data_IF_194778937734
#
_entry.id   IF_194778937734
#
_cell.length_a   1.000
_cell.length_b   1.000
_cell.length_c   1.000
_cell.angle_alpha   90.00
_cell.angle_beta   90.00
_cell.angle_gamma   90.00
#
_symmetry.space_group_name_H-M   'P 1'
#
loop_
_entity.id
_entity.type
_entity.pdbx_description
1 polymer ?
#
# COMPACT_ATOMS: atom_id res chain seq x y z
N UNK A 1 -12.29 -40.47 -34.72
CA UNK A 1 -11.31 -39.84 -34.21
C UNK A 1 -12.45 -39.10 -33.20
N UNK A 2 -12.28 -39.36 -31.83
CA UNK A 2 -13.38 -38.59 -30.63
C UNK A 2 -13.26 -37.37 -30.66
N UNK A 3 -14.14 -36.76 -30.76
CA UNK A 3 -13.96 -35.54 -30.66
C UNK A 3 -13.15 -34.95 -29.32
N UNK A 4 -12.80 -33.83 -28.82
CA UNK A 4 -11.83 -33.14 -27.90
C UNK A 4 -12.45 -33.68 -26.68
N UNK A 5 -13.89 -33.39 -26.47
CA UNK A 5 -14.59 -33.48 -25.28
C UNK A 5 -15.07 -34.69 -24.52
N UNK A 6 -14.97 -36.06 -25.43
CA UNK A 6 -14.79 -37.34 -24.99
C UNK A 6 -13.54 -37.70 -24.56
N UNK A 7 -12.37 -37.23 -25.09
CA UNK A 7 -10.89 -37.36 -24.55
C UNK A 7 -10.58 -36.65 -23.14
N UNK A 8 -10.76 -35.65 -22.61
CA UNK A 8 -11.15 -34.84 -21.71
C UNK A 8 -11.79 -35.47 -20.55
N UNK A 9 -13.11 -36.15 -21.24
CA UNK A 9 -14.00 -36.94 -20.09
C UNK A 9 -13.37 -38.13 -19.73
N UNK A 10 -12.43 -38.93 -20.79
CA UNK A 10 -12.14 -40.18 -20.30
C UNK A 10 -10.89 -39.79 -18.97
N UNK A 11 -10.00 -39.08 -19.22
CA UNK A 11 -9.17 -38.74 -18.60
C UNK A 11 -9.41 -38.23 -16.95
N UNK A 12 -10.53 -37.35 -16.90
CA UNK A 12 -11.08 -36.31 -15.64
C UNK A 12 -12.22 -37.53 -15.18
N UNK A 13 -12.85 -38.61 -15.54
CA UNK A 13 -13.56 -39.53 -14.76
C UNK A 13 -12.76 -41.03 -14.93
N UNK A 14 -11.53 -40.98 -15.37
CA UNK A 14 -10.72 -41.67 -14.78
C UNK A 14 -10.81 -42.09 -12.88
N UNK A 15 -10.62 -43.17 -12.59
CA UNK A 15 -10.75 -43.47 -11.54
C UNK A 15 -9.40 -43.32 -10.42
N UNK A 16 -8.37 -43.43 -11.19
CA UNK A 16 -7.32 -43.18 -10.45
C UNK A 16 -6.72 -41.78 -11.02
N UNK A 17 -6.71 -41.09 -11.91
CA UNK A 17 -6.31 -39.81 -12.63
C UNK A 17 -7.02 -38.65 -12.26
N UNK A 18 -8.71 -38.78 -11.87
CA UNK A 18 -9.26 -37.62 -11.92
C UNK A 18 -9.12 -37.20 -10.32
N UNK A 19 -9.20 -37.88 -8.85
CA UNK A 19 -9.04 -37.76 -7.90
C UNK A 19 -7.51 -36.38 -8.02
N UNK A 20 -6.54 -36.24 -8.04
CA UNK A 20 -5.30 -35.52 -8.35
C UNK A 20 -5.99 -34.75 -9.68
N UNK A 21 -6.14 -34.67 -10.39
CA UNK A 21 -6.45 -33.88 -11.31
C UNK A 21 -7.64 -32.49 -10.70
N UNK A 22 -8.61 -33.17 -9.85
CA UNK A 22 -9.42 -32.47 -9.20
C UNK A 22 -8.73 -31.60 -7.93
N UNK A 23 -7.57 -32.22 -7.33
CA UNK A 23 -7.13 -31.80 -6.57
C UNK A 23 -6.04 -30.64 -6.88
N UNK A 24 -5.61 -30.74 -8.11
CA UNK A 24 -5.12 -29.59 -8.95
C UNK A 24 -5.96 -28.86 -9.03
N UNK A 25 -7.02 -28.73 -9.78
CA UNK A 25 -8.10 -28.00 -10.34
C UNK A 25 -8.56 -26.79 -9.17
N UNK A 26 -8.86 -28.16 -8.13
CA UNK A 26 -9.58 -26.82 -6.78
C UNK A 26 -8.30 -26.21 -6.33
N UNK A 27 -6.92 -26.46 -5.89
CA UNK A 27 -5.50 -25.79 -5.34
C UNK A 27 -5.52 -24.48 -6.79
N UNK A 28 -5.43 -24.79 -8.03
CA UNK A 28 -5.46 -23.60 -8.57
C UNK A 28 -6.39 -22.53 -8.60
N UNK A 29 -8.18 -23.02 -8.45
CA UNK A 29 -8.46 -22.16 -8.12
C UNK A 29 -8.51 -21.25 -6.67
N UNK A 30 -8.57 -22.00 -5.65
CA UNK A 30 -8.06 -21.49 -4.57
C UNK A 30 -6.73 -20.79 -4.24
N UNK A 31 -5.64 -20.87 -5.25
CA UNK A 31 -4.57 -20.20 -5.02
C UNK A 31 -4.95 -18.50 -5.61
N UNK A 32 -5.45 -18.64 -7.03
CA UNK A 32 -6.19 -17.74 -7.33
C UNK A 32 -7.21 -16.75 -7.25
N UNK A 33 -7.79 -17.39 -6.48
CA UNK A 33 -8.77 -16.54 -5.61
C UNK A 33 -8.52 -15.90 -4.65
N UNK A 34 -7.55 -16.70 -3.65
CA UNK A 34 -7.25 -16.28 -2.42
C UNK A 34 -5.49 -15.68 -2.47
N UNK A 35 -4.57 -15.74 -3.44
CA UNK A 35 -3.31 -15.39 -3.35
C UNK A 35 -3.18 -14.62 -4.33
N UNK A 36 -4.07 -14.21 -5.88
CA UNK A 36 -3.49 -13.25 -6.86
C UNK A 36 -4.59 -12.57 -6.72
N UNK A 37 -5.64 -12.77 -7.65
CA UNK A 37 -6.94 -12.01 -8.05
C UNK A 37 -7.56 -11.54 -6.75
N UNK A 38 -8.14 -12.31 -5.73
CA UNK A 38 -8.90 -12.15 -4.66
C UNK A 38 -7.47 -11.27 -3.57
N UNK A 39 -6.39 -11.48 -3.51
CA UNK A 39 -5.82 -10.13 -2.68
C UNK A 39 -5.76 -8.98 -2.98
N UNK A 40 -5.43 -8.93 -4.62
CA UNK A 40 -5.52 -7.48 -5.25
C UNK A 40 -6.75 -6.92 -5.46
N UNK A 41 -8.20 -7.71 -5.48
CA UNK A 41 -9.38 -7.38 -5.05
C UNK A 41 -9.66 -6.43 -3.78
N UNK A 42 -9.23 -7.60 -2.48
CA UNK A 42 -8.97 -7.43 -1.41
C UNK A 42 -8.39 -5.93 -1.09
N UNK A 43 -7.14 -5.54 -1.53
CA UNK A 43 -6.20 -4.65 -1.00
C UNK A 43 -6.94 -3.40 -1.64
N UNK A 44 -7.37 -3.34 -3.01
CA UNK A 44 -8.09 -2.58 -3.33
C UNK A 44 -9.68 -2.28 -2.96
N UNK A 45 -9.76 -2.71 -2.21
CA UNK A 45 -11.22 -2.64 -1.53
C UNK A 45 -10.69 -1.99 -0.40
N UNK A 46 -9.92 -2.47 0.57
CA UNK A 46 -9.40 -2.44 2.02
C UNK A 46 -8.70 -0.57 1.84
N UNK A 47 -8.04 -0.19 1.19
CA UNK A 47 -7.04 0.41 0.80
C UNK A 47 -7.73 1.86 -0.09
N UNK A 48 -7.90 1.06 -1.26
CA UNK A 48 -8.76 2.48 -2.10
C UNK A 48 -10.22 2.34 -1.68
N UNK A 49 -10.89 1.50 -1.84
CA UNK A 49 -12.11 2.37 -1.74
C UNK A 49 -12.95 2.42 0.17
N UNK A 50 -12.33 1.98 1.32
CA UNK A 50 -12.55 1.72 2.13
C UNK A 50 -11.34 2.95 2.78
N UNK A 51 -10.63 2.59 2.59
CA UNK A 51 -9.19 3.30 2.52
C UNK A 51 -9.04 4.99 2.22
N UNK A 52 -7.72 5.24 1.85
CA UNK A 52 -7.45 6.85 1.29
C UNK A 52 -8.22 6.66 -0.16
N UNK A 53 -8.28 5.96 -1.31
CA UNK A 53 -8.16 6.26 -2.53
C UNK A 53 -7.68 4.82 -3.83
N UNK A 54 -7.66 5.78 -4.31
CA UNK A 54 -6.93 4.45 -5.90
C UNK A 54 -6.77 5.34 -6.86
N UNK A 55 -5.88 5.19 -7.59
CA UNK A 55 -5.73 5.52 -8.78
C UNK A 55 -6.29 5.52 -10.31
N UNK A 56 -7.02 6.07 -10.65
CA UNK A 56 -8.45 5.32 -11.50
C UNK A 56 -6.90 4.32 -13.09
N UNK A 57 -8.06 3.15 -13.08
CA UNK A 57 -7.04 2.66 -14.10
C UNK A 57 -5.12 2.57 -13.83
N UNK A 58 -5.36 2.94 -12.38
CA UNK A 58 -3.22 2.85 -12.08
C UNK A 58 -2.53 3.80 -13.25
N UNK A 59 -3.32 4.66 -13.18
CA UNK A 59 -2.58 6.43 -13.85
C UNK A 59 -2.12 7.20 -12.73
N UNK A 60 -1.08 6.88 -12.75
CA UNK A 60 -0.13 7.93 -11.38
C UNK A 60 0.05 6.59 -10.66
N UNK A 61 -0.15 5.66 -10.16
CA UNK A 61 0.32 4.85 -9.24
C UNK A 61 1.33 4.73 -9.22
N UNK A 62 2.51 4.40 -10.13
CA UNK A 62 4.05 4.31 -10.18
C UNK A 62 4.91 5.70 -9.82
N UNK A 63 4.43 6.05 -10.20
CA UNK A 63 4.83 7.81 -9.68
C UNK A 63 4.43 8.01 -8.51
N UNK A 64 3.19 7.86 -7.67
CA UNK A 64 3.43 8.25 -6.47
C UNK A 64 4.10 7.05 -5.54
N UNK A 65 4.10 5.80 -6.18
CA UNK A 65 4.92 4.71 -4.78
C UNK A 65 6.53 5.39 -5.54
N UNK A 66 6.97 5.42 -6.24
CA UNK A 66 8.02 6.19 -6.69
C UNK A 66 8.66 7.12 -6.10
N UNK A 67 7.91 8.25 -5.53
CA UNK A 67 8.09 9.38 -4.80
C UNK A 67 7.57 9.26 -3.38
N UNK A 68 7.09 7.91 -2.80
CA UNK A 68 6.62 7.73 -1.48
C UNK A 68 8.05 6.93 -1.14
N UNK A 69 8.92 5.77 -1.74
CA UNK A 69 9.90 5.43 -1.63
C UNK A 69 10.81 6.67 -1.90
N UNK A 70 11.21 7.34 -2.48
CA UNK A 70 12.32 8.15 -2.26
C UNK A 70 12.30 9.31 -1.14
N UNK A 71 10.86 9.62 -0.35
CA UNK A 71 10.60 10.19 0.36
C UNK A 71 11.48 9.14 1.97
N UNK A 72 10.67 8.51 1.84
CA UNK A 72 11.14 7.44 2.85
C UNK A 72 11.98 7.46 2.85
N UNK A 73 13.77 6.99 1.99
CA UNK A 73 14.84 6.26 1.92
C UNK A 73 15.23 7.89 2.26
N UNK A 74 14.90 8.95 2.09
CA UNK A 74 14.92 10.38 2.36
C UNK A 74 14.84 11.01 3.79
N UNK A 75 13.52 10.19 4.49
CA UNK A 75 13.86 10.43 6.00
C UNK A 75 14.61 9.74 6.78
N UNK A 76 14.65 8.28 6.34
CA UNK A 76 15.37 7.27 6.94
C UNK A 76 16.88 7.82 7.49
N UNK A 77 17.33 8.44 5.67
CA UNK A 77 18.56 8.81 5.69
C UNK A 77 19.34 10.07 6.46
N UNK A 78 17.63 11.15 6.99
CA UNK A 78 18.13 11.95 7.40
C UNK A 78 17.83 11.44 8.92
N UNK A 79 17.11 10.91 9.64
CA UNK A 79 17.09 10.33 10.74
C UNK A 79 18.53 9.63 11.10
N UNK A 80 19.16 8.99 10.24
CA UNK A 80 20.19 8.42 10.78
C UNK A 80 21.50 9.53 11.08
N UNK A 81 21.39 10.31 9.82
CA UNK A 81 22.95 11.61 10.26
C UNK A 81 22.04 12.49 11.46
N UNK A 82 20.86 12.96 11.53
CA UNK A 82 20.25 13.08 13.04
C UNK A 82 20.82 12.67 14.06
N UNK A 83 20.47 11.47 14.13
CA UNK A 83 20.77 10.41 15.57
C UNK A 83 22.67 10.33 15.87
N UNK A 84 23.24 10.82 14.85
CA UNK A 84 24.65 10.53 14.99
C UNK A 84 25.06 11.77 15.02
N UNK A 85 24.81 12.89 14.39
CA UNK A 85 25.52 14.33 14.15
C UNK A 85 24.80 16.04 14.41
N UNK A 86 23.37 14.98 14.74
CA UNK A 86 22.68 16.04 15.11
C UNK A 86 22.57 16.19 16.56
N UNK A 87 21.34 16.64 16.60
CA UNK A 87 20.78 16.92 18.23
C UNK A 87 18.98 16.49 18.38
N UNK A 88 18.51 17.08 19.65
CA UNK A 88 17.24 16.95 19.62
C UNK A 88 16.56 18.45 19.63
N UNK A 89 16.94 19.41 18.63
CA UNK A 89 15.95 20.13 18.72
C UNK A 89 15.98 20.42 17.09
N UNK A 90 16.84 19.81 16.85
CA UNK A 90 16.58 19.52 15.06
C UNK A 90 15.52 18.50 14.88
N UNK A 91 15.43 17.14 15.58
CA UNK A 91 14.57 16.33 16.01
C UNK A 91 13.25 17.05 16.30
N UNK A 92 12.96 17.55 17.08
CA UNK A 92 11.76 18.51 17.52
C UNK A 92 11.41 19.39 16.29
N UNK A 93 12.29 20.14 15.64
CA UNK A 93 11.64 20.96 14.32
C UNK A 93 11.49 20.26 12.90
N UNK A 94 11.96 18.80 12.62
CA UNK A 94 11.52 18.30 11.47
C UNK A 94 10.32 16.72 11.81
N UNK A 95 10.35 17.66 13.35
CA UNK A 95 8.44 16.52 13.22
C UNK A 95 7.43 16.57 12.91
N UNK A 96 6.69 16.74 12.19
CA UNK A 96 5.33 17.00 11.72
C UNK A 96 4.52 16.96 12.71
N UNK A 97 4.30 16.09 13.25
CA UNK A 97 3.31 15.96 14.73
C UNK A 97 3.66 16.71 15.85
N UNK A 98 4.75 17.72 15.78
CA UNK A 98 5.53 18.60 16.39
C UNK A 98 4.43 19.96 16.58
N UNK A 99 3.98 20.49 17.94
CA UNK A 99 3.41 21.53 18.17
C UNK A 99 3.64 23.19 17.50
N UNK A 100 5.13 23.15 17.31
CA UNK A 100 6.11 24.04 17.00
C UNK A 100 6.55 24.18 15.79
N UNK A 101 5.69 22.70 15.06
CA UNK A 101 6.46 22.61 13.37
C UNK A 101 6.18 23.73 12.44
N UNK A 102 7.16 24.34 12.25
CA UNK A 102 7.21 24.79 10.91
C UNK A 102 8.08 25.04 9.58
N UNK A 103 7.60 25.28 8.49
CA UNK A 103 8.52 24.92 7.67
C UNK A 103 9.82 25.49 7.50
N UNK A 104 9.88 26.92 7.68
CA UNK A 104 11.16 27.52 7.80
C UNK A 104 11.79 26.92 9.22
N UNK A 105 11.20 26.69 10.01
CA UNK A 105 12.13 25.51 11.31
C UNK A 105 12.45 24.40 10.74
N UNK A 106 11.72 23.56 10.46
CA UNK A 106 12.38 22.48 9.44
C UNK A 106 13.35 22.50 8.34
N UNK A 107 13.29 23.61 8.02
CA UNK A 107 14.51 23.74 6.80
C UNK A 107 15.80 24.43 7.22
N UNK A 108 15.58 25.09 8.42
CA UNK A 108 16.78 25.64 8.98
C UNK A 108 17.64 24.40 9.83
N UNK A 109 16.65 23.56 10.45
CA UNK A 109 17.44 22.93 11.27
C UNK A 109 18.07 21.56 10.02
N UNK A 110 17.35 21.12 8.81
CA UNK A 110 18.30 20.10 7.90
C UNK A 110 19.24 21.15 7.17
N UNK A 111 19.33 22.36 7.39
CA UNK A 111 20.53 22.69 6.84
C UNK A 111 21.34 23.08 7.78
N UNK A 112 21.21 23.01 9.10
CA UNK A 112 22.18 22.76 10.22
C UNK A 112 22.53 21.47 10.39
N UNK A 113 21.50 20.47 10.45
CA UNK A 113 22.11 19.33 9.96
C UNK A 113 23.66 18.51 9.10
N UNK A 114 22.86 19.10 7.70
CA UNK A 114 24.26 19.07 6.49
C UNK A 114 25.15 20.44 7.04
N UNK A 115 25.54 21.29 7.95
CA UNK A 115 26.60 21.98 7.92
C UNK A 115 26.96 20.79 9.72
N UNK A 116 26.69 20.53 10.36
CA UNK A 116 27.19 19.49 11.62
C UNK A 116 27.76 18.61 11.16
N UNK A 117 27.87 17.77 9.78
CA UNK A 117 27.99 16.52 9.62
C UNK A 117 29.35 17.01 9.02
N UNK A 118 30.67 16.10 8.83
CA UNK A 118 31.63 15.87 8.75
C UNK A 118 31.42 15.20 6.89
N UNK A 119 32.72 16.23 6.47
CA UNK A 119 33.01 16.03 5.16
C UNK A 119 33.07 14.09 4.62
N UNK A 120 33.73 13.57 5.45
CA UNK A 120 33.93 12.07 5.60
C UNK A 120 33.14 11.32 6.39
N UNK A 121 32.13 12.03 6.56
CA UNK A 121 30.80 10.99 7.72
C UNK A 121 30.71 10.02 6.71
N UNK A 122 29.97 8.62 7.43
CA UNK A 122 29.40 7.44 6.82
C UNK A 122 28.29 7.66 7.95
N UNK A 123 27.17 6.94 7.46
CA UNK A 123 25.96 6.22 8.37
C UNK A 123 25.56 5.26 7.91
N UNK A 124 24.68 3.89 8.51
CA UNK A 124 23.98 3.26 8.14
C UNK A 124 22.88 3.13 8.74
N UNK A 125 22.34 3.64 7.25
CA UNK A 125 20.10 3.68 7.40
C UNK A 125 19.57 2.24 7.58
N UNK A 126 18.42 2.39 7.62
CA UNK A 126 17.55 1.14 7.65
C UNK A 126 16.18 1.75 7.72
N UNK A 127 15.79 1.08 6.21
CA UNK A 127 14.18 1.04 5.63
C UNK A 127 13.51 -0.26 6.07
N UNK A 128 12.32 -0.11 6.53
CA UNK A 128 11.43 -0.98 7.03
C UNK A 128 10.45 -1.47 5.92
N UNK A 129 9.82 -2.23 5.41
CA UNK A 129 9.54 -2.98 4.41
C UNK A 129 7.78 -2.36 5.35
N UNK A 130 6.81 -1.99 4.64
CA UNK A 130 5.40 -2.02 5.63
C UNK A 130 4.92 -3.75 5.62
N UNK A 131 5.01 -4.01 4.25
CA UNK A 131 4.21 -5.01 4.53
C UNK A 131 4.62 -6.22 4.43
N UNK A 132 6.00 -6.61 4.29
CA UNK A 132 6.52 -7.88 4.85
C UNK A 132 7.58 -7.81 6.15
N UNK A 133 7.69 -6.47 6.49
CA UNK A 133 8.14 -6.08 8.04
C UNK A 133 9.58 -6.52 8.03
N UNK A 134 10.80 -6.96 6.49
CA UNK A 134 11.49 -7.13 6.45
C UNK A 134 12.55 -5.43 6.60
N UNK A 135 13.48 -5.67 7.34
CA UNK A 135 14.28 -4.17 7.42
C UNK A 135 15.69 -4.77 6.86
N UNK A 136 15.73 -3.64 5.22
CA UNK A 136 16.95 -3.23 4.31
C UNK A 136 17.90 -2.08 5.08
N UNK A 137 19.49 -2.91 5.63
CA UNK A 137 20.61 -2.02 6.08
C UNK A 137 21.37 -1.24 4.59
N UNK A 138 21.59 -0.31 4.70
CA UNK A 138 22.49 0.28 3.67
C UNK A 138 23.51 1.36 4.58
N UNK A 139 24.37 0.82 4.07
CA UNK A 139 25.57 1.09 4.87
C UNK A 139 26.47 2.01 3.92
N UNK A 140 27.25 2.66 4.13
CA UNK A 140 28.28 3.68 4.11
C UNK A 140 27.51 4.68 3.22
N UNK A 141 26.44 5.13 3.94
CA UNK A 141 26.03 6.58 3.39
C UNK A 141 26.51 7.86 3.86
N UNK A 142 27.04 8.30 2.83
CA UNK A 142 27.58 9.58 3.12
C UNK A 142 26.90 10.79 3.06
N UNK A 143 27.81 12.21 3.30
CA UNK A 143 27.41 13.79 3.33
C UNK A 143 26.89 13.86 2.23
N UNK A 144 27.01 13.61 1.07
CA UNK A 144 26.48 13.59 -0.54
C UNK A 144 24.86 13.33 -0.37
N UNK A 145 25.01 11.73 0.52
CA UNK A 145 23.43 11.36 0.48
C UNK A 145 22.57 12.32 1.14
N UNK A 146 23.00 12.18 2.11
CA UNK A 146 22.22 13.18 2.84
C UNK A 146 22.14 14.67 2.36
N UNK A 147 22.48 15.24 1.70
CA UNK A 147 22.20 16.32 0.96
C UNK A 147 21.01 15.81 -0.22
N UNK A 148 21.27 14.99 -0.78
CA UNK A 148 20.47 14.86 -2.01
C UNK A 148 18.97 14.16 -0.76
N UNK A 149 19.15 13.93 0.07
CA UNK A 149 17.78 13.36 1.15
C UNK A 149 17.44 14.76 1.53
N UNK A 150 17.96 15.60 1.84
CA UNK A 150 17.27 16.70 2.23
C UNK A 150 16.74 17.29 1.43
N UNK A 151 17.40 17.83 -0.26
CA UNK A 151 16.59 18.35 -1.12
C UNK A 151 15.92 17.71 -1.55
N UNK A 152 15.45 16.17 -1.49
CA UNK A 152 14.27 15.38 -1.85
C UNK A 152 13.03 15.61 -0.70
N UNK A 153 13.58 15.85 0.59
CA UNK A 153 12.87 16.28 1.50
C UNK A 153 11.97 17.28 1.44
N UNK A 154 12.83 18.37 0.93
CA UNK A 154 12.40 19.67 1.06
C UNK A 154 11.33 20.46 0.01
N UNK A 155 11.69 18.94 -1.21
CA UNK A 155 10.73 19.30 -2.86
C UNK A 155 9.37 19.45 -2.31
N UNK A 156 8.57 20.44 -2.48
CA UNK A 156 7.29 20.14 -2.65
C UNK A 156 6.11 20.31 -3.40
N UNK A 157 7.12 20.05 -5.10
CA UNK A 157 6.34 19.92 -5.64
C UNK A 157 5.69 18.97 -6.45
N UNK A 158 5.14 17.76 -5.62
CA UNK A 158 4.36 16.90 -5.55
C UNK A 158 3.58 16.55 -4.42
N UNK A 159 4.01 17.36 -3.63
CA UNK A 159 3.67 17.31 -2.19
C UNK A 159 2.98 19.00 -1.43
N UNK A 160 1.64 18.89 -0.27
CA UNK A 160 1.43 19.70 0.30
C UNK A 160 2.93 19.73 1.62
N UNK A 161 3.53 21.10 2.09
CA UNK A 161 4.59 20.78 2.38
C UNK A 161 5.78 19.87 2.61
N UNK A 162 6.66 19.83 3.67
CA UNK A 162 7.58 18.61 3.77
C UNK A 162 7.11 17.19 4.37
N UNK A 163 5.67 17.07 4.06
CA UNK A 163 5.47 15.46 4.57
C UNK A 163 5.28 15.12 3.20
N UNK A 164 5.31 13.22 3.85
CA UNK A 164 4.68 12.82 2.72
C UNK A 164 3.98 12.94 1.62
N UNK A 165 5.03 12.41 0.26
CA UNK A 165 4.18 13.08 -0.97
C UNK A 165 2.56 12.47 -0.59
N UNK A 166 1.45 13.62 -1.39
CA UNK A 166 0.32 12.90 -1.57
C UNK A 166 -0.04 12.39 -2.68
N UNK A 167 -0.93 11.24 -2.22
CA UNK A 167 -0.72 9.93 -4.07
C UNK A 167 -1.65 10.62 -4.81
N UNK A 168 -3.28 11.76 -4.49
CA UNK A 168 -3.54 12.61 -5.19
C UNK A 168 -3.48 13.70 -6.41
N UNK A 169 -1.93 13.56 -5.96
CA UNK A 169 -1.40 14.80 -6.82
C UNK A 169 -0.56 14.21 -8.44
N UNK A 170 -0.95 12.66 -8.14
CA UNK A 170 -0.22 11.77 -9.10
C UNK A 170 -2.01 11.29 -10.22
N UNK A 171 -1.35 11.70 -11.54
CA UNK A 171 -2.02 10.66 -12.36
C UNK A 171 -4.10 11.58 -12.09
N UNK A 172 -4.58 10.42 -11.81
CA UNK A 172 -6.17 10.30 -12.05
C UNK A 172 -6.35 9.75 -10.51
N UNK A 173 -6.56 10.28 -9.48
CA UNK A 173 -7.42 10.06 -8.12
C UNK A 173 -8.12 9.92 -7.90
N UNK A 174 -8.99 9.19 -7.47
CA UNK A 174 -10.75 8.67 -6.63
C UNK A 174 -10.18 8.10 -5.58
N UNK A 175 -10.98 9.28 -4.39
CA UNK A 175 -10.85 9.15 -3.15
C UNK A 175 -11.98 7.92 -2.47
N UNK A 176 -11.57 7.53 -1.85
CA UNK A 176 -11.93 6.32 -1.07
C UNK A 176 -13.48 7.03 -0.40
N UNK A 177 -14.30 5.92 -0.06
CA UNK A 177 -15.61 6.35 0.97
C UNK A 177 -15.44 6.74 2.17
N UNK A 178 -14.39 6.63 3.08
CA UNK A 178 -14.22 7.53 4.20
C UNK A 178 -13.63 8.35 4.03
N UNK A 179 -12.88 9.03 3.23
CA UNK A 179 -12.43 10.60 2.54
C UNK A 179 -13.67 11.61 2.25
N UNK A 180 -14.77 10.87 1.27
CA UNK A 180 -16.00 11.48 0.72
C UNK A 180 -16.59 11.63 1.83
N UNK A 181 -16.89 10.90 2.77
CA UNK A 181 -17.63 10.99 4.45
C UNK A 181 -17.29 12.26 5.08
N UNK A 182 -15.89 12.13 5.10
CA UNK A 182 -15.32 12.88 6.26
C UNK A 182 -15.10 14.59 5.61
N UNK A 183 -15.24 14.82 4.70
CA UNK A 183 -14.84 16.07 3.68
C UNK A 183 -16.79 16.27 3.82
N UNK A 184 -17.54 15.73 3.32
CA UNK A 184 -18.86 16.04 3.73
C UNK A 184 -19.26 15.99 5.48
N UNK A 185 -19.34 15.39 6.10
CA UNK A 185 -18.86 15.83 7.55
C UNK A 185 -18.51 17.18 8.18
N UNK A 186 -17.00 17.39 7.79
CA UNK A 186 -16.35 18.83 8.11
C UNK A 186 -17.30 19.97 7.11
N UNK A 187 -17.68 20.01 5.88
CA UNK A 187 -19.07 20.55 5.36
C UNK A 187 -20.09 21.45 6.40
N UNK A 188 -20.47 20.12 6.62
CA UNK A 188 -21.53 20.64 7.52
C UNK A 188 -20.97 21.19 8.82
N UNK A 189 -19.45 21.51 8.90
CA UNK A 189 -19.03 21.49 10.80
C UNK A 189 -19.81 20.46 11.54
N UNK A 190 -19.51 18.84 11.78
CA UNK A 190 -20.06 18.06 12.40
C UNK A 190 -18.99 17.80 13.56
N UNK A 191 -19.62 17.97 14.62
CA UNK A 191 -18.84 18.13 15.87
C UNK A 191 -17.59 16.78 15.87
N UNK A 192 -16.26 17.05 16.15
CA UNK A 192 -15.27 16.15 16.20
C UNK A 192 -15.71 15.08 16.82
N UNK A 193 -16.31 14.73 17.78
CA UNK A 193 -16.85 13.33 18.43
C UNK A 193 -17.40 12.26 17.71
N UNK A 194 -18.64 13.58 16.88
CA UNK A 194 -19.51 12.40 16.18
C UNK A 194 -19.09 11.97 14.63
N UNK A 195 -17.82 12.85 14.21
CA UNK A 195 -17.31 12.36 13.11
C UNK A 195 -16.11 11.50 13.52
N UNK A 196 -15.80 11.40 14.21
CA UNK A 196 -14.91 10.06 14.73
C UNK A 196 -16.03 8.51 14.97
N UNK A 197 -16.95 9.01 15.62
CA UNK A 197 -17.87 7.83 15.24
C UNK A 197 -18.24 7.40 14.36
N UNK A 198 -18.30 8.07 13.12
CA UNK A 198 -19.24 7.80 11.97
C UNK A 198 -17.70 7.33 11.04
N UNK A 199 -17.07 7.94 11.13
CA UNK A 199 -15.67 6.95 10.46
C UNK A 199 -14.97 5.74 10.84
N UNK A 200 -14.19 6.00 12.38
CA UNK A 200 -13.50 5.48 12.79
C UNK A 200 -14.86 4.20 13.12
N UNK A 201 -15.84 4.42 13.51
CA UNK A 201 -17.11 3.19 13.96
C UNK A 201 -17.52 2.58 12.97
N UNK A 202 -18.82 3.21 12.30
CA UNK A 202 -19.40 2.56 11.26
C UNK A 202 -18.07 2.62 9.83
N UNK A 203 -17.76 3.67 9.23
CA UNK A 203 -17.56 3.27 8.16
C UNK A 203 -16.19 2.51 8.38
N UNK A 204 -15.42 2.44 9.14
CA UNK A 204 -14.45 1.90 9.29
C UNK A 204 -14.89 -0.05 9.43
N UNK A 205 -16.10 -0.01 10.19
CA UNK A 205 -16.71 -1.38 10.40
C UNK A 205 -17.18 -2.20 9.57
N UNK A 206 -17.93 -1.27 8.65
CA UNK A 206 -18.68 -1.69 7.49
C UNK A 206 -17.37 -2.26 6.55
N UNK A 207 -16.60 -1.47 6.24
CA UNK A 207 -15.45 -1.47 4.97
C UNK A 207 -14.44 -2.54 5.94
N UNK A 208 -14.47 -3.07 6.71
CA UNK A 208 -13.64 -4.31 7.35
C UNK A 208 -14.35 -5.56 7.31
N UNK A 209 -15.69 -5.24 7.37
CA UNK A 209 -16.90 -6.76 6.77
C UNK A 209 -16.73 -6.78 5.36
N UNK A 210 -16.69 -5.77 4.18
CA UNK A 210 -16.87 -5.64 2.67
C UNK A 210 -15.37 -5.48 2.55
N UNK A 211 -14.10 -5.40 2.91
CA UNK A 211 -13.26 -5.93 2.41
C UNK A 211 -13.41 -7.45 2.08
N UNK A 212 -13.58 -8.31 2.75
CA UNK A 212 -13.73 -9.50 2.38
C UNK A 212 -14.77 -9.89 0.83
N UNK A 213 -15.68 -8.77 0.45
CA UNK A 213 -16.23 -9.38 -0.14
C UNK A 213 -15.78 -9.38 -1.77
N UNK A 214 -14.73 -8.69 -2.40
CA UNK A 214 -14.41 -9.29 -3.50
C UNK A 214 -13.61 -10.41 -3.63
N UNK A 215 -13.04 -11.10 -2.64
CA UNK A 215 -12.18 -12.05 -2.41
C UNK A 215 -13.39 -13.26 -2.48
N UNK A 216 -14.53 -13.43 -1.70
CA UNK A 216 -15.41 -14.33 -1.96
C UNK A 216 -16.05 -14.32 -3.33
N UNK A 217 -16.21 -12.90 -4.13
CA UNK A 217 -16.89 -13.10 -5.52
C UNK A 217 -16.15 -13.23 -6.08
N UNK A 218 -14.82 -13.39 -6.24
CA UNK A 218 -14.13 -13.88 -6.74
C UNK A 218 -14.05 -15.95 -6.65
N UNK A 219 -13.91 -16.44 -5.57
CA UNK A 219 -13.77 -17.29 -5.17
C UNK A 219 -15.04 -18.24 -6.09
N UNK A 220 -16.38 -17.69 -5.67
CA UNK A 220 -17.25 -17.86 -6.31
C UNK A 220 -17.76 -17.85 -7.57
N UNK A 221 -17.02 -16.98 -8.44
CA UNK A 221 -17.11 -16.77 -9.64
C UNK A 221 -16.57 -17.71 -10.68
N UNK A 222 -15.24 -18.37 -9.65
CA UNK A 222 -14.47 -19.53 -10.46
C UNK A 222 -14.78 -20.86 -10.32
N UNK A 223 -15.88 -20.78 -8.90
CA UNK A 223 -16.63 -22.16 -8.86
C UNK A 223 -18.06 -22.35 -9.69
N UNK A 224 -18.44 -21.11 -10.19
CA UNK A 224 -19.59 -21.21 -11.07
C UNK A 224 -19.01 -21.68 -12.23
N UNK A 225 -17.84 -20.87 -13.01
CA UNK A 225 -17.68 -21.18 -13.94
C UNK A 225 -17.23 -22.67 -14.15
N UNK A 226 -16.96 -23.61 -12.91
CA UNK A 226 -16.27 -24.77 -13.02
C UNK A 226 -17.64 -24.98 -12.85
N UNK A 227 -18.66 -25.33 -12.79
CA UNK A 227 -19.92 -25.81 -12.56
C UNK A 227 -20.34 -25.44 -14.21
N UNK A 228 -20.73 -24.39 -14.54
CA UNK A 228 -20.92 -24.21 -15.69
C UNK A 228 -20.37 -25.08 -17.17
N UNK A 229 -18.65 -24.72 -17.17
CA UNK A 229 -18.52 -26.33 -17.51
C UNK A 229 -18.81 -27.72 -17.02
N UNK A 230 -19.30 -28.29 -16.72
CA UNK A 230 -19.48 -28.91 -16.38
C UNK A 230 -18.60 -30.07 -15.60
N UNK A 231 -17.54 -29.26 -15.42
CA UNK A 231 -16.54 -30.14 -14.34
C UNK A 231 -17.14 -31.18 -13.15
N UNK A 232 -17.91 -30.35 -12.48
CA UNK A 232 -18.34 -30.60 -11.68
C UNK A 232 -18.97 -32.00 -11.27
N UNK A 233 -19.75 -31.90 -12.38
CA UNK A 233 -20.87 -32.78 -13.22
C UNK A 233 -20.23 -34.25 -13.54
N UNK A 234 -19.13 -33.94 -14.24
CA UNK A 234 -18.10 -34.96 -14.35
C UNK A 234 -17.63 -35.72 -13.40
N UNK A 235 -17.10 -35.10 -12.62
CA UNK A 235 -16.42 -35.75 -11.71
C UNK A 235 -17.24 -36.37 -10.53
N UNK A 236 -18.58 -36.16 -10.33
CA UNK A 236 -19.43 -36.63 -9.15
C UNK A 236 -20.20 -37.94 -9.58
N UNK A 237 -20.12 -38.49 -10.99
CA UNK A 237 -20.98 -39.33 -11.75
C UNK A 237 -19.44 -40.59 -12.03
#
# INVERSE_FOLDING_TARGET
NLPTSDKIDKIVTNRWLGLPIFAVVMFLVYYISMQTVGTAATDWANDGLFGDGWHLFGIGSSQAAEAEETYGDSDAIIEAFNAQYGNDDIAEAIDLESKNYSEDAAKAALTELVNLTPSDASVTYSVQDEETLEITETPDTKKSDLEKAVSNYLNTDYKEGYGAPDAATYGIWVPGIPVLIGNGLDAINCADWLNGLILDGIVAGVGAVLGFVPQMLVLFLFLAFLESCGYMARFGS
#
